data_IF_213503114574
#
_entry.id   IF_213503114574
#
_cell.length_a   1.000
_cell.length_b   1.000
_cell.length_c   1.000
_cell.angle_alpha   90.00
_cell.angle_beta   90.00
_cell.angle_gamma   90.00
#
_symmetry.space_group_name_H-M   'P 1'
#
loop_
_entity.id
_entity.type
_entity.pdbx_description
1 polymer ?
#
# COMPACT_ATOMS: atom_id res chain seq x y z
N UNK A 1 -34.34 -6.46 6.14
CA UNK A 1 -33.62 -5.57 5.35
C UNK A 1 -32.84 -6.27 4.13
N UNK A 2 -33.78 -6.14 2.88
CA UNK A 2 -33.08 -6.24 1.67
C UNK A 2 -32.16 -5.19 1.53
N UNK A 3 -30.95 -5.41 1.40
CA UNK A 3 -30.10 -4.95 0.67
C UNK A 3 -30.01 -4.54 -0.81
N UNK A 4 -29.27 -3.11 -1.06
CA UNK A 4 -29.99 -2.66 -2.58
C UNK A 4 -28.87 -3.35 -3.29
N UNK A 5 -29.50 -4.38 -3.53
CA UNK A 5 -29.19 -5.10 -4.83
C UNK A 5 -28.72 -4.47 -5.88
N UNK A 6 -28.91 -3.42 -6.56
CA UNK A 6 -28.23 -2.85 -7.69
C UNK A 6 -27.29 -2.49 -7.53
N UNK A 7 -27.02 -1.95 -6.52
CA UNK A 7 -25.43 -1.23 -5.69
C UNK A 7 -24.29 -2.09 -6.33
N UNK A 8 -24.65 -3.93 -5.38
CA UNK A 8 -23.48 -4.90 -5.15
C UNK A 8 -23.16 -5.39 -6.73
N UNK A 9 -24.09 -5.56 -7.78
CA UNK A 9 -24.27 -5.80 -8.96
C UNK A 9 -23.48 -5.09 -10.20
N UNK A 10 -23.73 -3.62 -9.25
CA UNK A 10 -22.47 -2.59 -10.17
C UNK A 10 -21.15 -2.60 -10.04
N UNK A 11 -20.78 -3.08 -8.47
CA UNK A 11 -19.83 -2.75 -7.97
C UNK A 11 -18.71 -4.38 -8.66
N UNK A 12 -19.48 -5.50 -8.72
CA UNK A 12 -19.21 -6.64 -8.93
C UNK A 12 -18.58 -6.38 -10.39
N UNK A 13 -19.79 -5.95 -11.37
CA UNK A 13 -19.92 -5.86 -13.07
C UNK A 13 -18.51 -4.62 -13.28
N UNK A 14 -18.29 -3.60 -12.06
CA UNK A 14 -16.64 -2.93 -12.38
C UNK A 14 -16.17 -3.34 -12.22
N UNK A 15 -15.75 -4.17 -11.14
CA UNK A 15 -14.63 -5.24 -10.79
C UNK A 15 -14.23 -6.32 -12.22
N UNK A 16 -15.43 -6.79 -12.73
CA UNK A 16 -15.23 -7.83 -13.67
C UNK A 16 -14.70 -6.69 -15.06
N UNK A 17 -14.82 -6.01 -15.39
CA UNK A 17 -14.60 -5.34 -16.68
C UNK A 17 -13.22 -4.83 -16.12
N UNK A 18 -12.75 -4.20 -15.15
CA UNK A 18 -11.89 -3.93 -14.79
C UNK A 18 -10.63 -5.13 -14.90
N UNK A 19 -10.73 -5.88 -14.27
CA UNK A 19 -10.10 -7.30 -14.42
C UNK A 19 -10.02 -7.56 -15.68
N UNK A 20 -10.95 -7.67 -16.52
CA UNK A 20 -10.51 -8.37 -18.21
C UNK A 20 -9.89 -7.53 -18.59
N UNK A 21 -10.30 -5.73 -18.26
CA UNK A 21 -9.22 -5.29 -19.33
C UNK A 21 -7.98 -5.51 -18.83
N UNK A 22 -7.13 -5.59 -17.56
CA UNK A 22 -6.21 -6.00 -17.16
C UNK A 22 -5.42 -7.19 -17.65
N UNK A 23 -6.20 -8.21 -17.45
CA UNK A 23 -6.20 -9.76 -18.09
C UNK A 23 -5.40 -9.40 -19.86
N UNK A 24 -6.35 -8.35 -20.69
CA UNK A 24 -6.04 -8.85 -21.61
C UNK A 24 -4.43 -7.74 -22.05
N UNK A 25 -4.33 -7.13 -20.90
CA UNK A 25 -2.77 -6.11 -21.05
C UNK A 25 -2.39 -7.81 -20.36
N UNK A 26 -2.23 -8.30 -19.30
CA UNK A 26 -1.46 -9.50 -19.19
C UNK A 26 -1.21 -10.57 -20.00
N UNK A 27 -2.09 -10.49 -20.90
CA UNK A 27 -1.79 -11.98 -22.23
C UNK A 27 -0.76 -10.50 -23.00
N UNK A 28 -0.75 -9.56 -23.15
CA UNK A 28 -0.26 -8.74 -24.39
C UNK A 28 1.12 -8.70 -23.42
N UNK A 29 1.46 -8.29 -22.46
CA UNK A 29 2.95 -8.09 -21.90
C UNK A 29 3.77 -9.41 -21.87
N UNK A 30 2.80 -10.98 -21.69
CA UNK A 30 3.47 -12.37 -21.66
C UNK A 30 3.28 -13.15 -22.89
N UNK A 31 2.77 -12.23 -23.66
CA UNK A 31 2.69 -13.45 -25.17
C UNK A 31 3.43 -14.30 -25.44
N UNK A 32 5.03 -13.67 -25.36
CA UNK A 32 5.87 -14.48 -25.42
C UNK A 32 6.51 -16.44 -24.33
N UNK A 33 5.87 -16.19 -23.38
CA UNK A 33 5.31 -16.89 -22.47
C UNK A 33 4.81 -18.26 -23.27
N UNK A 34 5.20 -19.64 -22.95
CA UNK A 34 4.90 -20.75 -23.12
C UNK A 34 3.09 -20.59 -23.08
N UNK A 35 2.22 -21.12 -24.33
CA UNK A 35 0.46 -21.28 -24.08
C UNK A 35 0.10 -21.77 -22.81
N UNK A 36 0.74 -23.01 -22.27
CA UNK A 36 0.51 -23.89 -21.26
C UNK A 36 0.71 -23.24 -19.94
N UNK A 37 1.64 -22.19 -19.95
CA UNK A 37 1.71 -21.00 -18.72
C UNK A 37 1.00 -20.10 -18.63
N UNK A 38 0.50 -19.91 -19.51
CA UNK A 38 -0.50 -18.92 -19.76
C UNK A 38 -1.78 -19.12 -19.41
N UNK A 39 -2.21 -20.08 -19.68
CA UNK A 39 -3.26 -20.87 -19.43
C UNK A 39 -3.49 -21.60 -17.97
N UNK A 40 -1.85 -22.22 -17.22
CA UNK A 40 -2.20 -22.55 -15.98
C UNK A 40 -2.72 -20.96 -15.00
N UNK A 41 -1.96 -19.74 -15.58
CA UNK A 41 -1.60 -18.83 -14.47
C UNK A 41 -3.07 -18.11 -14.64
N UNK A 42 -3.19 -17.82 -15.58
CA UNK A 42 -4.92 -16.86 -15.90
C UNK A 42 -5.92 -17.19 -15.08
N UNK A 43 -6.51 -18.08 -14.75
CA UNK A 43 -7.50 -18.05 -13.60
C UNK A 43 -7.40 -17.53 -12.17
N UNK A 44 -5.75 -18.32 -11.98
CA UNK A 44 -5.08 -17.40 -10.27
C UNK A 44 -5.13 -15.44 -10.77
N UNK A 45 -4.81 -15.10 -12.00
CA UNK A 45 -4.63 -13.66 -12.77
C UNK A 45 -6.12 -13.33 -12.18
N UNK A 46 -7.05 -13.90 -12.79
CA UNK A 46 -8.70 -13.55 -13.06
C UNK A 46 -8.94 -13.00 -11.65
N UNK A 47 -8.91 -14.40 -10.94
CA UNK A 47 -9.42 -14.62 -9.46
C UNK A 47 -9.58 -13.37 -8.20
N UNK A 48 -7.69 -13.62 -8.64
CA UNK A 48 -6.77 -12.42 -7.43
C UNK A 48 -6.93 -10.75 -7.59
N UNK A 49 -7.01 -10.37 -9.25
CA UNK A 49 -7.59 -9.40 -9.71
C UNK A 49 -8.95 -8.81 -9.32
N UNK A 50 -9.85 -10.01 -9.94
CA UNK A 50 -10.83 -9.38 -9.41
C UNK A 50 -11.29 -9.27 -7.77
N UNK A 51 -10.57 -10.07 -6.64
CA UNK A 51 -10.84 -9.46 -5.75
C UNK A 51 -10.46 -8.22 -5.34
N UNK A 52 -9.07 -8.41 -6.11
CA UNK A 52 -8.77 -6.17 -5.55
C UNK A 52 -9.71 -5.71 -5.97
N UNK A 53 -10.34 -5.71 -7.15
CA UNK A 53 -11.28 -4.72 -7.41
C UNK A 53 -12.42 -4.59 -7.03
N UNK A 54 -12.86 -5.45 -5.96
CA UNK A 54 -14.49 -6.16 -5.37
C UNK A 54 -14.27 -6.23 -3.59
N UNK A 55 -13.25 -6.52 -2.97
CA UNK A 55 -13.65 -6.94 -1.93
C UNK A 55 -13.47 -6.10 -0.85
N UNK A 56 -13.45 -4.83 -1.17
CA UNK A 56 -13.49 -3.47 -0.56
C UNK A 56 -14.01 -2.13 -1.14
N UNK A 57 -15.02 -2.92 -1.76
CA UNK A 57 -15.91 -1.92 -2.67
C UNK A 57 -17.29 -1.78 -1.26
N UNK A 58 -17.78 -1.09 -1.30
CA UNK A 58 -18.50 -0.64 -0.10
C UNK A 58 -19.70 -1.42 0.32
N UNK A 59 -21.00 -2.46 -1.23
CA UNK A 59 -21.57 -3.24 -0.76
C UNK A 59 -21.53 -4.31 -0.85
N UNK A 60 -20.37 -4.74 -1.56
CA UNK A 60 -19.56 -6.33 -1.21
C UNK A 60 -19.11 -6.34 -0.08
N UNK A 61 -18.03 -5.30 0.59
CA UNK A 61 -17.41 -5.48 1.80
C UNK A 61 -18.49 -5.55 3.17
N UNK A 62 -19.63 -4.53 2.50
CA UNK A 62 -20.99 -4.61 3.85
C UNK A 62 -21.76 -6.20 3.68
N UNK A 63 -22.12 -7.26 2.63
CA UNK A 63 -22.71 -8.13 2.46
C UNK A 63 -21.31 -9.35 3.31
N UNK A 64 -20.23 -9.15 3.02
CA UNK A 64 -19.21 -10.10 3.14
C UNK A 64 -18.74 -9.85 4.97
N UNK A 65 -19.15 -8.80 5.68
CA UNK A 65 -19.14 -8.45 7.14
C UNK A 65 -20.17 -8.89 7.74
N UNK A 66 -21.20 -8.61 6.79
CA UNK A 66 -22.56 -9.36 7.00
C UNK A 66 -22.58 -10.86 7.36
N UNK A 67 -22.27 -11.19 6.40
CA UNK A 67 -22.10 -12.55 6.70
C UNK A 67 -21.02 -13.14 7.57
N UNK A 68 -20.10 -12.53 7.47
CA UNK A 68 -18.73 -13.45 8.40
C UNK A 68 -19.04 -12.79 10.18
N UNK A 69 -19.85 -11.60 10.57
CA UNK A 69 -20.56 -11.64 11.84
C UNK A 69 -21.08 -12.93 12.07
N UNK A 70 -22.00 -13.65 11.13
CA UNK A 70 -22.42 -14.86 11.66
C UNK A 70 -22.18 -16.46 12.28
N UNK A 71 -20.94 -16.49 12.33
CA UNK A 71 -20.28 -17.59 12.50
C UNK A 71 -18.64 -17.30 12.35
N UNK A 72 -17.88 -18.43 12.94
CA UNK A 72 -16.39 -18.34 12.81
C UNK A 72 -16.17 -19.04 11.92
N UNK A 73 -16.84 -19.99 11.02
CA UNK A 73 -16.36 -21.01 9.70
C UNK A 73 -16.47 -20.02 8.80
N UNK A 74 -17.48 -18.54 8.95
CA UNK A 74 -18.08 -17.51 7.84
C UNK A 74 -16.86 -16.49 7.73
N UNK A 75 -16.36 -16.49 8.91
CA UNK A 75 -15.27 -15.07 9.21
C UNK A 75 -13.93 -15.97 8.72
N UNK A 76 -13.57 -16.96 8.50
CA UNK A 76 -12.66 -17.64 8.27
C UNK A 76 -12.27 -17.85 6.71
N UNK A 77 -13.76 -18.26 5.89
CA UNK A 77 -14.17 -18.67 4.52
C UNK A 77 -12.98 -17.54 3.34
N UNK A 78 -13.13 -15.82 3.42
CA UNK A 78 -12.30 -15.86 2.71
C UNK A 78 -10.58 -15.88 2.91
N UNK A 79 -9.62 -15.87 3.71
CA UNK A 79 -8.71 -16.18 4.63
C UNK A 79 -8.73 -17.51 3.98
N UNK A 80 -9.13 -18.36 4.24
CA UNK A 80 -8.97 -20.04 3.48
C UNK A 80 -9.23 -20.04 2.32
N UNK A 81 -10.15 -19.25 1.46
CA UNK A 81 -10.25 -19.60 0.20
C UNK A 81 -8.86 -18.86 -0.69
N UNK A 82 -7.98 -17.61 -0.27
CA UNK A 82 -6.63 -17.24 -0.12
C UNK A 82 -5.28 -17.91 0.07
N UNK A 83 -5.65 -19.10 0.98
CA UNK A 83 -5.35 -19.85 0.96
C UNK A 83 -5.08 -21.00 0.03
N UNK A 84 -5.96 -21.82 -0.12
CA UNK A 84 -6.09 -22.73 -1.45
C UNK A 84 -5.78 -21.62 -2.52
N UNK A 85 -6.47 -20.60 -3.11
CA UNK A 85 -5.47 -20.27 -4.43
C UNK A 85 -3.80 -19.86 -4.15
N UNK A 86 -3.53 -19.51 -3.05
CA UNK A 86 -1.92 -19.52 -2.99
C UNK A 86 -1.41 -20.97 -2.91
N UNK A 87 -2.13 -21.79 -2.24
CA UNK A 87 -1.33 -23.25 -1.66
C UNK A 87 -1.40 -24.32 -3.39
N UNK A 88 -2.42 -24.28 -3.87
CA UNK A 88 -3.23 -24.64 -5.54
C UNK A 88 -1.79 -24.02 -6.73
N UNK A 89 -1.73 -22.53 -6.40
CA UNK A 89 -0.75 -22.03 -7.57
C UNK A 89 0.47 -22.45 -7.00
N UNK A 90 1.03 -22.41 -6.23
CA UNK A 90 2.31 -23.15 -5.36
C UNK A 90 2.18 -24.92 -5.89
N UNK A 91 1.21 -25.63 -6.07
CA UNK A 91 1.33 -26.99 -6.42
C UNK A 91 1.20 -26.93 -7.81
N UNK A 92 0.09 -26.47 -8.62
CA UNK A 92 0.62 -27.02 -10.08
C UNK A 92 1.93 -26.71 -10.63
N UNK A 93 2.51 -25.76 -10.25
CA UNK A 93 3.81 -25.19 -10.69
C UNK A 93 5.18 -26.12 -10.34
N UNK A 94 4.45 -27.07 -9.45
CA UNK A 94 5.53 -28.45 -9.26
C UNK A 94 6.21 -27.81 -7.69
N UNK A 95 6.24 -27.19 -6.90
CA UNK A 95 6.54 -26.71 -6.14
C UNK A 95 5.74 -27.16 -4.39
N UNK A 96 6.04 -27.66 -3.42
CA UNK A 96 5.36 -28.03 -2.25
C UNK A 96 5.41 -27.05 -1.68
N UNK A 97 3.96 -26.03 -1.32
CA UNK A 97 3.55 -24.76 -0.27
C UNK A 97 3.63 -25.45 1.44
N UNK A 98 4.22 -26.78 2.19
CA UNK A 98 4.36 -27.43 3.25
C UNK A 98 5.73 -27.33 3.37
N UNK A 99 6.75 -26.83 2.37
CA UNK A 99 8.16 -26.92 3.06
C UNK A 99 8.57 -25.55 3.54
N UNK A 100 9.86 -26.33 4.68
CA UNK A 100 10.31 -24.94 5.73
C UNK A 100 9.22 -23.36 6.53
N UNK A 101 9.45 -22.26 6.57
CA UNK A 101 8.00 -21.25 7.13
C UNK A 101 7.07 -21.31 6.05
N UNK A 102 6.87 -21.95 4.80
CA UNK A 102 5.36 -21.86 4.08
C UNK A 102 4.62 -23.00 4.72
N UNK A 103 4.90 -23.75 5.51
CA UNK A 103 3.80 -24.56 6.29
C UNK A 103 3.14 -24.15 7.25
N UNK A 104 3.70 -22.81 7.98
CA UNK A 104 2.54 -22.44 9.12
C UNK A 104 2.47 -20.93 8.46
N UNK A 105 2.29 -20.90 7.46
CA UNK A 105 1.89 -19.60 6.66
C UNK A 105 0.21 -19.61 6.60
N UNK A 106 -0.49 -21.14 7.22
CA UNK A 106 -2.16 -20.65 6.97
C UNK A 106 -2.50 -20.33 8.43
N UNK A 107 -1.75 -20.56 9.50
CA UNK A 107 -1.76 -20.15 10.95
C UNK A 107 -1.43 -18.76 10.33
N UNK A 108 0.03 -17.72 9.94
CA UNK A 108 -0.26 -16.56 9.98
C UNK A 108 -1.48 -16.00 8.93
N UNK A 109 -1.89 -16.54 8.14
CA UNK A 109 -2.62 -15.43 7.24
C UNK A 109 -4.13 -15.70 7.92
N UNK A 110 -4.56 -16.78 8.68
CA UNK A 110 -5.99 -16.99 9.43
C UNK A 110 -5.57 -15.73 10.60
N UNK A 111 -4.40 -15.42 11.57
CA UNK A 111 -4.51 -14.95 12.59
C UNK A 111 -5.01 -13.40 12.70
N UNK A 112 -4.91 -12.57 11.80
CA UNK A 112 -5.91 -11.25 11.75
C UNK A 112 -7.27 -11.47 11.90
N UNK A 113 -7.76 -12.36 11.09
CA UNK A 113 -9.35 -12.86 10.90
C UNK A 113 -9.76 -13.74 12.30
N UNK A 114 -8.94 -14.19 12.71
CA UNK A 114 -9.26 -14.86 14.13
C UNK A 114 -9.14 -14.31 15.42
N UNK A 115 -8.19 -13.75 15.50
CA UNK A 115 -7.96 -12.37 16.48
C UNK A 115 -8.67 -11.55 16.40
N UNK A 116 -9.18 -10.59 15.36
CA UNK A 116 -10.24 -9.76 15.25
C UNK A 116 -11.78 -10.28 15.79
N UNK A 117 -11.56 -11.56 15.41
CA UNK A 117 -13.22 -12.09 15.19
C UNK A 117 -13.48 -12.23 17.02
N UNK A 118 -12.22 -13.16 18.06
CA UNK A 118 -12.31 -13.29 19.11
C UNK A 118 -12.12 -12.22 19.82
N UNK A 119 -11.88 -11.12 19.79
CA UNK A 119 -12.08 -9.89 19.67
C UNK A 119 -13.10 -8.59 19.23
N UNK A 120 -13.94 -9.37 18.57
CA UNK A 120 -15.25 -8.41 18.25
C UNK A 120 -16.47 -8.11 19.37
N UNK A 121 -16.37 -7.10 19.39
CA UNK A 121 -16.91 -6.43 20.08
C UNK A 121 -17.57 -5.05 19.00
N UNK A 122 -19.16 -4.72 19.06
CA UNK A 122 -19.09 -3.89 18.18
C UNK A 122 -18.97 -1.95 18.42
N UNK A 123 -18.70 -1.50 17.60
CA UNK A 123 -18.62 -0.28 18.03
C UNK A 123 -17.32 0.11 18.42
N UNK A 124 -16.23 -0.85 18.55
CA UNK A 124 -15.29 -0.46 19.66
C UNK A 124 -14.16 1.05 19.05
N UNK A 125 -13.70 1.64 19.64
CA UNK A 125 -12.67 2.63 19.36
C UNK A 125 -11.68 2.19 19.20
N UNK A 126 -10.62 2.69 18.19
CA UNK A 126 -9.33 2.21 17.85
C UNK A 126 -8.45 1.99 19.49
N UNK A 127 -7.77 0.59 19.80
CA UNK A 127 -6.90 -0.24 20.11
C UNK A 127 -5.84 -0.05 19.99
N UNK A 128 -4.88 -0.25 21.08
CA UNK A 128 -3.45 -0.41 20.99
C UNK A 128 -3.62 -1.81 20.93
N UNK A 129 -3.99 -2.64 21.06
CA UNK A 129 -4.36 -4.37 20.56
C UNK A 129 -4.12 -4.15 19.12
N UNK A 130 -5.09 -3.68 18.12
CA UNK A 130 -5.40 -3.35 16.50
C UNK A 130 -3.97 -2.61 15.94
N UNK A 131 -3.19 -2.36 16.73
CA UNK A 131 -1.51 -1.65 16.22
C UNK A 131 -0.93 -3.31 16.89
N UNK A 132 -0.82 -4.21 17.56
CA UNK A 132 -0.36 -5.43 17.59
C UNK A 132 -0.80 -6.01 16.68
N UNK A 133 -1.67 -6.26 16.13
CA UNK A 133 -1.95 -7.31 14.83
C UNK A 133 -1.77 -6.65 13.69
N UNK A 134 -1.56 -5.32 13.67
CA UNK A 134 -0.99 -4.41 12.37
C UNK A 134 0.72 -5.16 12.13
N UNK A 135 1.07 -4.89 13.13
CA UNK A 135 2.62 -5.01 13.06
C UNK A 135 3.09 -6.42 13.23
N UNK A 136 1.94 -7.56 14.13
CA UNK A 136 2.08 -9.40 13.36
C UNK A 136 1.78 -9.91 12.73
N UNK A 137 1.23 -9.22 11.94
CA UNK A 137 0.67 -9.07 10.60
C UNK A 137 2.14 -8.82 9.37
N UNK A 138 2.22 -7.38 9.20
CA UNK A 138 3.24 -6.65 8.78
C UNK A 138 4.19 -6.75 8.83
N UNK A 139 4.42 -7.26 9.52
CA UNK A 139 6.54 -7.44 10.08
C UNK A 139 6.88 -8.68 9.28
N UNK A 140 6.21 -10.14 9.74
CA UNK A 140 6.51 -11.42 9.24
C UNK A 140 5.87 -11.53 7.78
N UNK A 141 5.09 -10.36 6.90
CA UNK A 141 4.75 -10.52 5.93
C UNK A 141 5.80 -9.95 4.62
N UNK A 142 7.29 -9.14 5.05
CA UNK A 142 7.91 -8.74 4.32
C UNK A 142 8.98 -9.95 4.72
N UNK A 143 8.86 -10.72 5.72
CA UNK A 143 10.34 -11.64 5.77
C UNK A 143 9.74 -12.91 5.23
N UNK A 144 8.41 -13.24 5.01
CA UNK A 144 8.37 -14.77 4.61
C UNK A 144 8.67 -15.43 3.26
N UNK A 145 8.84 -16.11 3.32
CA UNK A 145 9.23 -16.98 2.06
C UNK A 145 8.96 -18.27 1.82
N UNK A 146 8.07 -18.28 0.60
CA UNK A 146 7.47 -20.16 0.50
C UNK A 146 8.36 -20.83 -0.49
N UNK A 147 9.67 -20.15 -0.21
CA UNK A 147 11.12 -20.89 -0.58
C UNK A 147 10.58 -21.35 -2.36
N UNK A 148 9.84 -20.55 -3.15
CA UNK A 148 9.47 -20.57 -4.19
C UNK A 148 9.18 -19.19 -5.05
N UNK A 149 9.65 -18.70 -6.35
CA UNK A 149 8.87 -17.76 -6.61
C UNK A 149 6.73 -17.95 -6.54
N UNK A 150 6.72 -16.63 -6.89
CA UNK A 150 5.14 -16.86 -6.63
C UNK A 150 4.99 -15.50 -7.62
N UNK A 151 5.74 -15.10 -8.26
CA UNK A 151 5.44 -14.22 -9.65
C UNK A 151 4.29 -14.79 -10.42
N UNK A 152 3.07 -13.91 -10.85
CA UNK A 152 2.41 -14.27 -11.52
C UNK A 152 2.45 -13.26 -13.38
N UNK A 153 2.29 -13.66 -14.29
CA UNK A 153 2.88 -15.38 -13.99
C UNK A 153 3.65 -16.07 -14.07
N UNK A 154 4.09 -17.18 -13.70
CA UNK A 154 5.06 -18.19 -12.90
C UNK A 154 7.02 -17.63 -13.35
N UNK A 155 6.96 -17.89 -14.80
CA UNK A 155 8.23 -17.66 -14.82
C UNK A 155 8.20 -16.42 -15.95
N UNK A 156 7.34 -15.46 -15.34
CA UNK A 156 7.51 -14.07 -16.05
C UNK A 156 7.48 -13.03 -15.23
N UNK A 157 7.69 -11.79 -15.69
CA UNK A 157 7.91 -10.61 -14.82
C UNK A 157 7.07 -9.67 -14.92
N UNK A 158 5.13 -10.46 -14.56
CA UNK A 158 4.37 -10.12 -14.87
C UNK A 158 4.20 -9.16 -13.35
N UNK A 159 2.53 -8.39 -13.39
CA UNK A 159 2.20 -7.18 -12.86
C UNK A 159 2.70 -7.45 -10.92
N UNK A 160 2.70 -8.80 -10.89
CA UNK A 160 3.02 -8.88 -9.01
C UNK A 160 3.18 -10.19 -8.79
N UNK A 161 3.21 -10.76 -8.07
CA UNK A 161 3.14 -11.90 -7.16
C UNK A 161 2.09 -12.52 -6.23
N UNK A 162 1.25 -13.56 -6.32
CA UNK A 162 0.33 -14.17 -5.69
C UNK A 162 0.29 -14.21 -4.29
N UNK A 163 1.66 -14.25 -3.56
CA UNK A 163 1.39 -14.25 -2.32
C UNK A 163 1.56 -12.43 -1.38
N UNK A 164 1.95 -11.92 -2.22
CA UNK A 164 1.60 -10.63 -2.47
C UNK A 164 0.40 -10.13 -2.49
N UNK A 165 -0.59 -10.22 -2.88
CA UNK A 165 -2.20 -10.25 -3.54
C UNK A 165 -3.18 -10.99 -2.25
N UNK A 166 -2.63 -12.44 -1.39
CA UNK A 166 -3.19 -13.03 -0.81
C UNK A 166 -2.48 -11.98 0.24
N UNK A 167 -1.79 -11.48 0.74
CA UNK A 167 -1.25 -10.96 2.14
C UNK A 167 -2.27 -9.53 1.72
N UNK A 168 -2.23 -8.70 1.10
CA UNK A 168 -3.41 -7.34 0.77
C UNK A 168 -4.40 -8.14 1.03
N UNK A 169 -5.23 -9.08 -0.17
CA UNK A 169 -6.41 -8.99 0.29
C UNK A 169 -6.89 -9.52 1.64
N UNK A 170 -5.97 -10.45 2.58
CA UNK A 170 -6.07 -10.83 3.59
C UNK A 170 -6.48 -9.59 4.70
N UNK A 171 -5.22 -8.59 4.46
CA UNK A 171 -5.33 -7.37 5.07
C UNK A 171 -6.78 -6.86 4.99
N UNK A 172 -7.27 -6.48 3.89
CA UNK A 172 -8.73 -5.25 3.47
C UNK A 172 -9.98 -6.06 4.16
N UNK A 173 -9.68 -7.47 4.27
CA UNK A 173 -10.73 -8.11 4.75
C UNK A 173 -11.01 -8.17 6.23
N UNK A 174 -9.51 -8.38 6.39
CA UNK A 174 -9.68 -9.00 8.12
C UNK A 174 -10.12 -7.09 8.88
N UNK A 175 -8.88 -6.12 8.19
CA UNK A 175 -8.89 -4.69 9.17
C UNK A 175 -10.27 -4.41 8.49
N UNK A 176 -10.77 -4.61 6.99
CA UNK A 176 -12.29 -3.88 6.40
C UNK A 176 -13.58 -4.33 7.03
N UNK A 177 -13.08 -5.71 6.96
CA UNK A 177 -14.16 -6.83 7.20
C UNK A 177 -14.88 -6.98 8.71
N UNK A 178 -13.73 -8.11 8.63
CA UNK A 178 -14.10 -8.01 10.34
C UNK A 178 -13.60 -7.17 11.32
N UNK A 179 -12.43 -6.29 11.57
CA UNK A 179 -12.22 -5.22 12.54
C UNK A 179 -13.05 -4.34 12.22
N UNK A 180 -13.79 -3.98 11.27
CA UNK A 180 -15.05 -2.97 10.66
C UNK A 180 -14.12 -1.54 10.67
N UNK A 181 -12.75 -2.25 10.54
CA UNK A 181 -12.07 -0.38 10.07
C UNK A 181 -12.36 0.60 8.95
N UNK A 182 -13.51 1.88 8.65
CA UNK A 182 -13.37 2.69 7.96
C UNK A 182 -12.83 3.04 7.48
N UNK A 183 -13.03 3.50 5.95
CA UNK A 183 -12.41 4.52 5.18
C UNK A 183 -10.89 3.63 4.81
N UNK A 184 -10.68 2.52 4.90
CA UNK A 184 -9.63 2.04 3.97
C UNK A 184 -9.44 2.32 3.00
N UNK A 185 -10.27 2.29 1.79
CA UNK A 185 -10.82 2.96 0.88
C UNK A 185 -9.92 2.22 -0.35
N UNK A 186 -9.83 0.88 -0.24
CA UNK A 186 -9.34 -0.28 -1.55
C UNK A 186 -9.93 -0.55 -2.17
N UNK A 187 -10.45 0.00 -3.14
CA UNK A 187 -10.72 -0.25 -4.26
C UNK A 187 -11.04 0.78 -5.67
N UNK A 188 -11.33 0.53 -6.51
CA UNK A 188 -10.91 1.38 -7.86
C UNK A 188 -12.17 2.64 -8.06
N UNK A 189 -11.90 3.59 -7.61
CA UNK A 189 -12.81 4.95 -8.04
C UNK A 189 -11.94 5.31 -9.28
N UNK A 190 -12.98 6.38 -10.51
CA UNK A 190 -12.37 6.80 -11.04
C UNK A 190 -13.55 7.95 -11.14
N UNK A 191 -12.59 9.46 -10.21
CA UNK A 191 -13.03 10.65 -9.97
C UNK A 191 -11.93 12.20 -10.47
N UNK A 192 -12.20 12.74 -11.18
CA UNK A 192 -11.78 13.37 -11.86
C UNK A 192 -10.80 14.74 -10.46
N UNK A 193 -11.93 15.32 -9.80
CA UNK A 193 -11.27 15.64 -9.10
C UNK A 193 -9.78 15.01 -7.57
N UNK A 194 -10.20 13.42 -7.31
CA UNK A 194 -8.97 12.73 -7.00
C UNK A 194 -8.10 12.67 -7.92
N UNK A 195 -8.46 12.72 -9.17
CA UNK A 195 -7.18 12.49 -10.03
C UNK A 195 -6.14 13.99 -9.95
N UNK A 196 -7.16 14.90 -10.10
CA UNK A 196 -6.82 15.93 -10.31
C UNK A 196 -5.66 16.26 -8.43
N UNK A 197 -6.52 15.85 -7.41
CA UNK A 197 -5.52 16.02 -6.74
C UNK A 197 -4.10 15.01 -6.80
N UNK A 198 -4.08 13.83 -6.96
CA UNK A 198 -2.88 13.06 -7.35
C UNK A 198 -1.92 13.96 -8.09
N UNK A 199 -2.28 14.26 -9.15
CA UNK A 199 -1.68 14.75 -10.46
C UNK A 199 -0.87 16.08 -9.67
N UNK A 200 -1.79 17.14 -9.06
CA UNK A 200 -1.02 18.19 -8.36
C UNK A 200 0.02 17.70 -7.54
N UNK A 201 -0.02 16.69 -6.09
CA UNK A 201 0.52 16.44 -5.32
C UNK A 201 1.89 15.88 -5.66
N UNK A 202 1.43 15.29 -7.21
CA UNK A 202 3.05 14.08 -8.00
C UNK A 202 4.03 15.73 -8.66
N UNK A 203 3.35 16.66 -9.54
CA UNK A 203 3.58 17.73 -10.03
C UNK A 203 4.76 18.33 -8.62
N UNK A 204 3.90 18.87 -7.82
CA UNK A 204 4.71 19.48 -6.36
C UNK A 204 5.90 18.29 -5.81
N UNK A 205 5.74 17.31 -5.71
CA UNK A 205 6.88 16.69 -5.58
C UNK A 205 8.19 16.92 -6.75
N UNK A 206 7.57 17.03 -7.82
CA UNK A 206 8.52 16.36 -8.93
C UNK A 206 9.30 18.45 -9.08
N UNK A 207 8.61 19.14 -8.74
CA UNK A 207 9.39 20.61 -8.61
C UNK A 207 10.39 20.71 -7.27
N UNK A 208 9.72 20.06 -5.86
CA UNK A 208 10.44 19.78 -4.96
C UNK A 208 11.78 19.27 -5.17
N UNK A 209 11.71 17.66 -5.91
CA UNK A 209 13.11 17.38 -5.88
C UNK A 209 13.73 18.10 -6.79
N UNK A 210 13.35 18.84 -7.82
CA UNK A 210 13.91 19.75 -8.92
C UNK A 210 14.87 20.77 -8.90
N UNK A 211 13.73 21.51 -7.06
CA UNK A 211 15.09 22.44 -6.82
C UNK A 211 15.86 22.45 -5.97
N UNK A 212 15.60 20.83 -5.28
CA UNK A 212 16.46 19.88 -4.46
C UNK A 212 18.15 20.10 -4.81
N UNK A 213 17.50 19.25 -6.17
CA UNK A 213 18.76 18.67 -7.10
C UNK A 213 19.21 19.90 -7.96
N UNK A 214 18.39 20.63 -8.33
CA UNK A 214 19.63 21.91 -8.76
C UNK A 214 20.39 22.80 -7.61
N UNK A 215 19.49 22.96 -6.36
CA UNK A 215 20.58 23.55 -5.66
C UNK A 215 21.76 22.89 -4.88
N UNK A 216 22.19 21.74 -5.21
CA UNK A 216 22.41 20.59 -4.54
C UNK A 216 23.44 20.43 -5.74
N UNK A 217 23.50 20.52 -7.36
CA UNK A 217 24.41 20.56 -8.00
C UNK A 217 24.22 19.41 -8.78
N UNK A 218 23.98 18.53 -8.42
CA UNK A 218 22.94 17.27 -8.42
C UNK A 218 22.45 16.86 -10.48
N UNK A 219 22.48 17.60 -10.59
CA UNK A 219 21.15 17.81 -11.81
C UNK A 219 22.07 18.03 -12.84
N UNK A 220 22.39 16.81 -13.68
CA UNK A 220 23.31 16.88 -14.96
C UNK A 220 22.13 16.80 -15.77
N UNK A 221 22.11 18.01 -17.10
CA UNK A 221 21.49 18.55 -18.02
C UNK A 221 21.70 17.69 -19.35
N UNK A 222 22.69 16.42 -19.47
CA UNK A 222 23.32 16.34 -20.77
C UNK A 222 22.08 15.11 -21.36
N UNK A 223 21.84 15.68 -22.76
CA UNK A 223 21.63 14.42 -23.37
C UNK A 223 20.45 13.78 -23.38
N UNK A 224 18.80 14.38 -23.45
CA UNK A 224 17.75 13.60 -23.38
C UNK A 224 17.50 13.09 -24.57
N UNK A 225 17.40 11.91 -25.31
CA UNK A 225 16.77 11.01 -26.25
C UNK A 225 15.25 12.04 -25.74
N UNK A 226 14.17 11.73 -26.91
CA UNK A 226 12.66 11.93 -26.71
C UNK A 226 12.56 10.12 -26.35
N UNK A 227 11.36 10.41 -25.88
CA UNK A 227 10.50 9.56 -25.61
C UNK A 227 10.00 8.44 -26.57
N UNK A 228 10.90 7.39 -27.18
CA UNK A 228 10.43 7.20 -28.36
C UNK A 228 9.27 6.07 -28.33
N UNK A 229 7.97 6.17 -29.70
CA UNK A 229 7.41 5.25 -29.49
C UNK A 229 7.18 4.14 -29.06
N UNK A 230 8.55 3.30 -29.16
CA UNK A 230 8.95 1.73 -28.85
C UNK A 230 9.17 1.48 -27.07
N UNK A 231 9.25 2.97 -26.64
CA UNK A 231 9.35 2.69 -25.12
C UNK A 231 7.97 3.57 -24.39
N UNK A 232 7.11 3.31 -25.04
CA UNK A 232 5.74 3.99 -24.35
C UNK A 232 5.31 2.24 -23.55
N UNK A 233 5.30 1.99 -24.46
CA UNK A 233 4.55 0.01 -23.38
C UNK A 233 5.09 -0.17 -22.40
N UNK A 234 6.59 -0.28 -22.67
CA UNK A 234 7.75 -0.45 -21.81
C UNK A 234 7.27 0.01 -20.83
N UNK A 235 7.39 1.22 -20.64
CA UNK A 235 6.86 2.37 -19.36
C UNK A 235 5.47 2.11 -19.10
N UNK A 236 4.65 1.80 -19.30
CA UNK A 236 3.03 1.58 -18.91
C UNK A 236 3.42 0.12 -18.19
N UNK A 237 3.92 -0.73 -19.18
CA UNK A 237 4.04 -2.50 -18.10
C UNK A 237 4.98 -2.16 -16.85
N UNK A 238 6.07 -1.00 -16.87
CA UNK A 238 6.87 -0.95 -15.82
C UNK A 238 5.52 0.20 -14.46
N UNK A 239 4.79 1.00 -15.13
CA UNK A 239 4.01 1.54 -14.10
C UNK A 239 3.18 0.88 -13.48
N UNK A 240 2.17 -0.42 -14.46
CA UNK A 240 1.47 -1.33 -13.66
C UNK A 240 2.36 -2.22 -13.03
N UNK A 241 3.29 -2.60 -13.44
CA UNK A 241 4.26 -3.52 -12.57
C UNK A 241 4.70 -2.93 -10.81
N UNK A 242 4.54 -1.16 -10.88
CA UNK A 242 4.50 -0.40 -9.51
C UNK A 242 3.47 -0.33 -8.63
N UNK A 243 2.91 -0.32 -9.29
CA UNK A 243 1.46 -0.10 -9.07
C UNK A 243 0.94 -1.06 -8.29
N UNK A 244 0.85 -2.69 -8.99
CA UNK A 244 0.15 -3.87 -8.08
C UNK A 244 1.48 -4.39 -7.90
N UNK A 245 2.61 -4.14 -7.78
CA UNK A 245 3.99 -4.94 -6.89
C UNK A 245 4.06 -4.09 -6.07
N UNK A 246 3.65 -2.82 -5.70
CA UNK A 246 5.06 -2.28 -4.60
C UNK A 246 4.33 -1.33 -4.27
N UNK A 247 3.52 -0.17 -4.78
CA UNK A 247 2.55 1.08 -4.25
C UNK A 247 1.01 0.06 -4.01
N UNK A 248 1.01 -0.43 -4.30
CA UNK A 248 -0.73 -0.56 -4.00
C UNK A 248 -0.38 -1.40 -2.21
N UNK A 249 0.59 -2.08 -2.38
CA UNK A 249 0.91 -3.15 -1.06
C UNK A 249 1.37 -2.22 0.10
N UNK A 250 2.08 -1.16 -0.26
CA UNK A 250 2.79 -0.24 0.76
C UNK A 250 1.52 0.94 1.01
N UNK A 251 0.83 1.23 0.35
CA UNK A 251 -0.33 2.17 0.45
C UNK A 251 -0.76 1.81 1.42
N UNK A 252 -1.53 -0.02 1.49
CA UNK A 252 -2.71 -0.15 1.89
C UNK A 252 -2.09 -0.26 3.48
N UNK A 253 -1.31 -0.54 3.58
CA UNK A 253 -0.72 -0.72 4.66
C UNK A 253 -0.49 0.54 5.49
N UNK A 254 0.43 1.57 5.27
CA UNK A 254 1.08 2.39 5.81
C UNK A 254 -0.31 3.68 5.72
N UNK A 255 -1.20 3.88 4.45
CA UNK A 255 -2.22 4.80 4.46
C UNK A 255 -3.63 4.62 4.72
N UNK A 256 -4.15 3.31 4.43
CA UNK A 256 -5.78 2.52 4.60
C UNK A 256 -5.73 2.39 5.81
N UNK A 257 -4.78 1.32 6.22
CA UNK A 257 -4.27 0.50 8.03
C UNK A 257 -3.72 1.73 9.18
N UNK A 258 -2.45 1.72 8.49
CA UNK A 258 -1.76 2.12 10.05
C UNK A 258 -2.11 4.20 10.59
N UNK A 259 -2.10 4.92 8.91
CA UNK A 259 -2.38 6.21 9.14
C UNK A 259 -3.73 6.32 9.72
N UNK A 260 -4.59 5.39 9.20
CA UNK A 260 -5.86 5.90 9.32
C UNK A 260 -6.29 5.43 10.73
N UNK A 261 -5.74 4.13 11.23
CA UNK A 261 -5.81 3.83 12.35
C UNK A 261 -5.21 5.09 13.58
N UNK A 262 -4.39 5.34 13.34
CA UNK A 262 -3.55 6.52 14.06
C UNK A 262 -4.37 7.73 14.12
N UNK A 263 -4.74 8.36 12.98
CA UNK A 263 -5.88 9.31 12.65
C UNK A 263 -6.86 9.01 13.51
N UNK A 264 -7.78 8.31 13.67
CA UNK A 264 -8.77 7.95 14.54
C UNK A 264 -8.35 7.71 16.07
N UNK A 265 -6.92 7.21 16.40
CA UNK A 265 -6.62 7.22 17.72
C UNK A 265 -6.47 8.50 18.71
N UNK A 266 -5.86 9.25 17.72
CA UNK A 266 -5.30 10.13 18.03
C UNK A 266 -6.51 11.09 18.32
N UNK A 267 -7.69 11.50 17.37
CA UNK A 267 -9.18 11.90 17.14
C UNK A 267 -9.59 11.75 18.59
N UNK A 268 -10.11 10.52 18.58
CA UNK A 268 -10.77 9.76 19.51
C UNK A 268 -10.36 10.29 21.40
N UNK A 269 -9.44 10.27 21.21
CA UNK A 269 -8.46 10.53 22.71
C UNK A 269 -8.52 11.88 23.38
N UNK A 270 -8.76 12.78 22.26
CA UNK A 270 -8.74 14.32 22.39
C UNK A 270 -7.52 14.92 23.06
N UNK A 271 -6.55 13.51 22.99
CA UNK A 271 -5.26 14.50 23.52
C UNK A 271 -4.29 14.43 22.63
N UNK A 272 -4.82 15.52 21.00
CA UNK A 272 -3.79 15.33 20.39
C UNK A 272 -2.27 15.88 20.22
N UNK A 273 -2.69 16.91 21.62
CA UNK A 273 -1.01 17.62 21.92
C UNK A 273 0.15 16.21 22.49
N UNK A 274 -0.23 15.54 23.14
CA UNK A 274 0.54 14.40 23.29
C UNK A 274 1.08 13.19 22.55
N UNK A 275 0.37 13.18 21.60
CA UNK A 275 0.89 12.34 20.61
C UNK A 275 1.82 12.99 20.01
N UNK A 276 1.64 14.05 19.44
CA UNK A 276 2.54 14.88 18.88
C UNK A 276 3.71 15.34 18.95
N UNK A 277 3.51 15.53 20.45
CA UNK A 277 5.00 15.65 21.18
C UNK A 277 5.97 14.22 21.28
N UNK A 278 4.84 12.90 21.85
CA UNK A 278 5.51 11.79 21.83
C UNK A 278 5.90 11.42 20.40
N UNK A 279 5.24 11.24 19.22
CA UNK A 279 5.44 11.26 17.85
C UNK A 279 6.66 11.79 17.34
N UNK A 280 6.79 13.21 17.79
CA UNK A 280 8.12 14.14 17.56
C UNK A 280 9.55 13.49 18.08
N UNK A 281 9.11 13.29 19.33
CA UNK A 281 10.67 13.21 20.38
C UNK A 281 11.02 11.48 19.77
N UNK A 282 10.09 10.12 19.43
CA UNK A 282 10.15 9.22 19.29
C UNK A 282 11.16 8.92 18.00
N UNK A 283 10.44 9.81 16.99
CA UNK A 283 10.68 10.31 15.75
C UNK A 283 11.84 11.28 14.97
N UNK A 284 11.74 11.85 16.04
CA UNK A 284 13.25 12.59 16.38
C UNK A 284 14.64 11.54 16.68
N UNK A 285 14.37 10.90 17.74
CA UNK A 285 15.08 9.86 18.13
C UNK A 285 15.95 9.15 16.77
N UNK A 286 14.65 8.05 16.12
CA UNK A 286 15.24 7.26 15.41
C UNK A 286 15.63 7.57 13.94
N UNK A 287 15.60 9.44 13.91
CA UNK A 287 16.03 10.23 12.72
C UNK A 287 17.58 10.36 12.90
N UNK A 288 17.66 10.69 13.97
CA UNK A 288 18.76 10.98 14.71
C UNK A 288 19.93 9.82 14.49
N UNK A 289 19.30 8.77 15.05
CA UNK A 289 20.00 7.43 15.08
C UNK A 289 20.24 6.86 13.59
N UNK A 290 19.24 6.77 12.55
CA UNK A 290 19.59 7.17 11.07
C UNK A 290 20.10 7.42 11.05
N UNK A 291 20.57 8.90 10.94
CA UNK A 291 21.90 9.39 10.93
C UNK A 291 23.20 9.53 11.01
N UNK A 292 23.35 8.63 12.52
CA UNK A 292 24.57 8.69 12.90
C UNK A 292 24.41 7.16 12.00
N UNK A 293 23.85 6.33 12.19
CA UNK A 293 24.51 4.82 11.25
C UNK A 293 24.97 4.86 10.10
N UNK A 294 23.80 5.92 9.47
CA UNK A 294 24.53 6.12 8.10
C UNK A 294 25.65 6.57 7.53
N UNK A 295 25.76 8.11 7.65
CA UNK A 295 26.65 9.19 7.62
C UNK A 295 26.72 10.09 8.20
N UNK A 296 27.45 10.28 9.78
CA UNK A 296 27.83 10.96 10.83
C UNK A 296 27.86 12.39 10.07
N UNK A 297 28.40 12.69 8.67
CA UNK A 297 28.41 14.14 8.38
C UNK A 297 27.05 14.42 7.78
N UNK A 298 26.13 13.60 7.74
CA UNK A 298 24.70 14.30 7.36
C UNK A 298 23.63 13.73 8.39
N UNK A 299 23.84 13.61 9.27
CA UNK A 299 22.95 13.61 10.57
C UNK A 299 22.25 14.76 10.21
N UNK A 300 21.81 15.89 10.08
CA UNK A 300 21.47 16.74 10.37
C UNK A 300 19.90 16.72 8.94
N UNK A 301 19.74 15.79 7.68
CA UNK A 301 19.26 15.90 6.73
C UNK A 301 17.51 15.12 7.74
N UNK A 302 17.58 13.66 7.98
CA UNK A 302 16.56 13.12 8.67
C UNK A 302 16.28 13.96 9.83
N UNK A 303 16.69 14.48 10.44
CA UNK A 303 16.63 15.15 11.48
C UNK A 303 15.75 16.44 10.81
N UNK A 304 16.23 16.97 10.24
CA UNK A 304 15.66 18.56 9.84
C UNK A 304 14.07 18.16 8.87
N UNK A 305 14.02 17.19 8.35
CA UNK A 305 12.92 16.49 7.68
C UNK A 305 11.77 16.10 8.43
N UNK A 306 12.08 15.53 9.45
CA UNK A 306 11.45 15.40 11.00
C UNK A 306 10.72 16.44 11.42
N UNK A 307 11.67 17.63 12.06
CA UNK A 307 11.56 18.74 12.89
C UNK A 307 10.64 19.28 10.95
N UNK A 308 10.57 19.46 10.22
CA UNK A 308 9.84 20.20 8.95
C UNK A 308 8.47 19.72 9.34
N UNK A 309 8.01 18.14 8.62
CA UNK A 309 7.00 17.48 8.83
C UNK A 309 6.35 17.44 9.82
N UNK A 310 6.80 17.48 11.00
CA UNK A 310 6.17 17.58 12.56
C UNK A 310 5.72 18.90 12.67
N UNK A 311 6.08 19.80 12.80
CA UNK A 311 6.00 21.54 12.47
C UNK A 311 4.72 21.77 11.46
N UNK A 312 5.20 21.49 10.30
CA UNK A 312 4.21 21.43 9.71
C UNK A 312 2.48 20.50 9.85
N UNK A 313 2.57 19.70 10.12
CA UNK A 313 1.11 19.20 11.18
C UNK A 313 1.06 19.90 12.20
N UNK A 314 1.27 19.93 13.06
CA UNK A 314 1.17 21.04 14.16
C UNK A 314 0.46 22.51 13.78
N UNK A 315 1.64 23.17 13.01
CA UNK A 315 1.04 24.18 12.34
C UNK A 315 -0.90 23.46 11.82
N UNK A 316 -0.90 22.99 10.82
CA UNK A 316 -2.31 22.72 10.47
C UNK A 316 -3.16 22.35 11.06
N UNK A 317 -2.96 21.12 11.94
CA UNK A 317 -4.05 20.91 13.14
C UNK A 317 -4.39 22.22 14.37
N UNK A 318 -3.29 22.80 14.84
CA UNK A 318 -3.61 24.27 15.70
C UNK A 318 -4.69 24.87 14.84
N UNK A 319 -4.54 25.07 13.54
CA UNK A 319 -5.51 26.17 12.32
C UNK A 319 -6.78 25.73 12.37
N UNK A 320 -7.15 23.79 12.97
CA UNK A 320 -8.53 23.04 12.38
C UNK A 320 -9.00 23.68 13.81
N UNK A 321 -10.14 23.57 13.89
CA UNK A 321 -11.01 24.00 15.22
C UNK A 321 -11.74 22.39 15.75
N UNK A 322 -12.28 21.49 14.50
CA UNK A 322 -12.78 20.70 14.43
C UNK A 322 -12.45 19.22 14.72
N UNK A 323 -11.35 19.12 14.02
CA UNK A 323 -10.60 17.82 13.66
C UNK A 323 -8.45 18.02 14.64
N UNK A 324 -8.70 17.12 15.73
CA UNK A 324 -6.83 17.17 15.20
C UNK A 324 -6.50 15.46 15.27
N UNK A 325 -5.23 14.87 14.65
CA UNK A 325 -4.99 13.62 14.56
C UNK A 325 -4.33 13.62 13.37
N UNK A 326 -5.28 14.26 11.95
CA UNK A 326 -4.77 13.64 10.51
C UNK A 326 -3.51 13.78 10.47
N UNK A 327 -3.37 15.63 10.31
CA UNK A 327 -1.95 15.49 10.30
C UNK A 327 -0.62 15.02 11.18
N UNK A 328 -0.91 14.79 12.22
CA UNK A 328 -0.33 14.42 13.69
C UNK A 328 0.15 12.72 12.80
N UNK A 329 -0.62 11.90 12.55
CA UNK A 329 -0.56 10.75 11.94
C UNK A 329 -0.17 10.63 10.73
N UNK A 330 -0.45 11.85 9.58
CA UNK A 330 0.52 11.66 8.44
C UNK A 330 2.24 12.00 8.63
N UNK A 331 2.38 12.85 9.75
CA UNK A 331 3.64 13.23 9.99
C UNK A 331 4.77 11.89 10.61
N UNK A 332 4.25 11.07 11.18
CA UNK A 332 4.10 9.93 12.06
C UNK A 332 4.83 9.27 10.85
N UNK A 333 3.64 8.89 10.16
CA UNK A 333 3.99 7.34 8.44
C UNK A 333 4.84 7.80 8.03
N UNK A 334 4.75 9.28 7.38
CA UNK A 334 5.76 9.71 6.60
C UNK A 334 6.86 9.26 7.23
N UNK A 335 7.49 9.99 8.26
CA UNK A 335 8.37 9.79 8.51
C UNK A 335 9.34 8.43 9.25
N UNK A 336 8.36 7.27 9.38
CA UNK A 336 8.30 5.59 9.24
C UNK A 336 8.66 5.50 8.11
N UNK A 337 8.04 5.77 6.96
CA UNK A 337 8.28 5.59 5.43
C UNK A 337 9.62 5.88 5.11
N UNK A 338 10.14 7.01 5.16
CA UNK A 338 11.33 6.99 4.80
C UNK A 338 12.31 6.12 5.42
N UNK A 339 12.39 6.25 6.90
CA UNK A 339 13.07 5.44 7.95
C UNK A 339 13.08 3.88 7.26
N UNK A 340 11.98 3.17 6.77
CA UNK A 340 12.34 1.78 6.15
C UNK A 340 13.04 2.06 5.27
N UNK A 341 13.30 2.85 4.35
CA UNK A 341 14.44 2.96 3.48
C UNK A 341 15.24 3.08 3.66
N UNK A 342 16.27 3.17 5.18
CA UNK A 342 17.40 3.10 5.57
C UNK A 342 18.06 1.99 4.69
N UNK A 343 17.90 1.07 4.17
CA UNK A 343 18.24 0.00 3.58
C UNK A 343 18.86 0.21 2.01
N UNK A 344 18.45 1.55 1.51
CA UNK A 344 18.64 2.20 0.33
C UNK A 344 19.99 2.65 0.10
N UNK A 345 21.16 2.95 1.49
CA UNK A 345 22.46 3.61 2.15
C UNK A 345 22.54 5.24 1.47
N UNK A 346 21.08 5.47 0.79
CA UNK A 346 21.56 7.27 1.12
C UNK A 346 20.55 7.91 1.83
N UNK A 347 20.71 8.80 2.95
CA UNK A 347 20.17 9.79 3.43
C UNK A 347 19.43 10.69 2.85
N UNK A 348 19.85 11.48 1.94
CA UNK A 348 19.04 11.90 0.59
C UNK A 348 17.68 11.31 0.55
N UNK A 349 18.00 10.17 -0.29
CA UNK A 349 16.48 9.03 -0.30
C UNK A 349 15.52 8.90 1.21
N UNK A 350 16.03 8.55 1.70
CA UNK A 350 15.50 8.32 3.49
C UNK A 350 14.44 9.80 3.56
N UNK A 351 15.46 10.93 3.14
CA UNK A 351 14.35 12.22 3.47
C UNK A 351 13.26 12.10 2.74
N UNK A 352 13.69 12.46 1.36
CA UNK A 352 12.89 11.81 0.27
C UNK A 352 11.56 11.35 0.14
N UNK A 353 11.98 9.82 0.70
CA UNK A 353 10.81 9.52 1.03
C UNK A 353 9.97 9.57 2.24
N UNK A 354 10.34 9.99 2.95
CA UNK A 354 9.79 11.32 4.17
C UNK A 354 8.73 12.07 3.72
N UNK A 355 9.31 12.83 2.35
CA UNK A 355 8.56 13.79 1.85
C UNK A 355 7.35 13.28 1.00
N UNK A 356 7.69 12.41 0.13
CA UNK A 356 7.29 11.48 -0.89
C UNK A 356 5.58 11.04 -0.19
N UNK A 357 6.06 10.36 0.86
CA UNK A 357 5.41 9.60 2.21
C UNK A 357 4.22 10.76 2.32
N UNK A 358 4.81 11.81 2.86
CA UNK A 358 3.59 12.98 3.04
C UNK A 358 2.96 13.29 2.13
N UNK A 359 3.56 12.81 0.72
CA UNK A 359 2.43 13.56 -0.96
C UNK A 359 1.38 12.29 -0.49
N UNK A 360 1.52 11.33 0.01
CA UNK A 360 0.91 9.75 -0.31
C UNK A 360 -0.05 9.67 0.87
N UNK A 361 0.27 10.27 1.93
CA UNK A 361 -0.17 10.33 2.86
C UNK A 361 -1.39 11.08 3.10
N UNK A 362 -1.16 12.57 2.16
CA UNK A 362 -1.93 13.77 2.18
C UNK A 362 -3.02 13.50 1.08
N UNK A 363 -2.71 13.01 -0.21
CA UNK A 363 -3.60 11.92 -1.11
C UNK A 363 -4.61 11.40 -0.66
N UNK A 364 -3.90 10.43 0.13
CA UNK A 364 -5.15 9.59 0.55
C UNK A 364 -6.05 10.14 1.95
N UNK A 365 -5.92 10.84 2.61
CA UNK A 365 -6.56 12.03 3.08
C UNK A 365 -7.75 12.94 2.14
N UNK A 366 -7.37 13.07 1.41
CA UNK A 366 -8.36 14.20 0.17
C UNK A 366 -9.36 13.15 -0.46
N UNK A 367 -8.47 12.01 -0.70
CA UNK A 367 -9.24 11.19 -1.41
C UNK A 367 -10.29 9.76 -0.65
N UNK A 368 -9.82 9.95 0.54
CA UNK A 368 -10.05 8.34 1.41
C UNK A 368 -10.04 6.86 0.79
N UNK A 369 -9.12 6.82 -0.44
CA UNK A 369 -8.62 6.18 -1.12
C UNK A 369 -7.36 5.69 -1.71
N UNK A 370 -6.92 4.22 -1.26
CA UNK A 370 -5.77 3.52 -1.23
C UNK A 370 -5.01 4.00 -2.70
N UNK A 371 -6.00 3.53 -4.00
CA UNK A 371 -5.66 3.22 -5.44
C UNK A 371 -4.29 4.73 -5.55
N UNK A 372 -5.50 5.88 -5.60
CA UNK A 372 -5.28 7.04 -5.43
C UNK A 372 -3.79 7.62 -5.22
N UNK A 373 -3.54 6.84 -3.76
CA UNK A 373 -2.52 7.27 -2.77
C UNK A 373 -1.14 6.60 -3.87
N UNK A 374 -1.64 5.37 -4.26
CA UNK A 374 -0.71 4.35 -4.71
C UNK A 374 -0.21 4.67 -6.41
N UNK A 375 -1.55 5.48 -6.93
CA UNK A 375 -1.24 6.02 -7.65
C UNK A 375 0.06 6.94 -7.94
N UNK A 376 -0.04 7.92 -7.42
CA UNK A 376 0.99 9.26 -6.50
C UNK A 376 2.17 8.35 -6.04
N UNK A 377 2.22 7.58 -5.76
CA UNK A 377 3.47 6.57 -5.22
C UNK A 377 4.21 6.18 -6.73
N UNK A 378 3.17 5.20 -7.13
CA UNK A 378 3.98 4.81 -8.85
C UNK A 378 4.43 5.93 -9.78
N UNK A 379 3.73 6.98 -10.13
CA UNK A 379 4.37 8.52 -10.57
C UNK A 379 5.43 8.92 -9.93
N UNK A 380 5.74 8.67 -8.63
CA UNK A 380 6.84 9.16 -8.03
C UNK A 380 8.11 8.44 -8.49
N UNK A 381 7.47 7.06 -8.06
CA UNK A 381 8.74 5.56 -8.48
C UNK A 381 8.64 5.72 -10.66
N UNK A 382 8.33 6.57 -10.94
CA UNK A 382 8.73 5.87 -11.99
C UNK A 382 8.82 7.39 -12.91
N UNK A 383 9.30 8.43 -11.79
CA UNK A 383 9.65 9.49 -11.93
C UNK A 383 10.84 9.63 -12.76
N UNK A 384 11.65 8.74 -12.31
CA UNK A 384 12.93 8.63 -12.69
C UNK A 384 13.30 8.20 -14.00
N UNK A 385 12.27 7.38 -14.77
CA UNK A 385 11.83 6.68 -15.91
C UNK A 385 11.41 7.84 -16.92
N UNK A 386 10.33 8.15 -16.79
CA UNK A 386 9.54 9.46 -17.49
C UNK A 386 10.10 10.38 -17.68
N UNK A 387 11.22 11.17 -16.00
CA UNK A 387 12.10 12.07 -16.99
C UNK A 387 13.55 11.94 -16.85
N UNK A 388 13.96 10.46 -16.99
CA UNK A 388 15.12 9.61 -17.24
C UNK A 388 15.85 10.16 -16.26
N UNK A 389 16.03 10.39 -15.12
CA UNK A 389 16.76 10.73 -13.99
C UNK A 389 17.60 9.99 -13.14
N UNK A 390 17.93 9.01 -14.44
CA UNK A 390 18.75 7.84 -13.93
C UNK A 390 20.57 8.57 -13.41
N UNK A 391 20.54 9.81 -13.51
CA UNK A 391 21.80 10.10 -12.79
C UNK A 391 21.80 10.68 -11.06
N UNK A 392 20.40 10.23 -10.67
CA UNK A 392 20.49 10.59 -9.27
C UNK A 392 20.46 9.75 -8.17
N UNK A 393 21.38 8.43 -8.94
CA UNK A 393 22.28 7.32 -7.89
C UNK A 393 23.30 7.27 -7.81
#
# INVERSE_FOLDING_TARGET
>A
MMGNSTGYFREIRTGALLTTALFALFLYYNWHLPTAELLLDSPYFIGLYFLTFTIGQPEVAGQLKRNASVSLERAVLVPVLLLVILYSYVGFHGHSPFKGSAALFFFYLLFPALGFWAYQKAARPIQWTDFGFYFLFLIPATSISVGTKTNLPFNGAGFSNVLRFVLILTAVYSFGTIRNLPEIGFFPMFKGKYLKTAIGVWLAFIALTGVIAYASGFLKTSGYEPLSVVLIPLAIGEMIRIFFGTALFEELFLRGILQNMLARKITESGVWKTYWTWGFAVFLLLSLLTGYLMHPALLWVPVLITVVLFLAAYVIEKKQLDRHGPYTALAITSVFFGLVHFHAGSLVFVGLASIAGWGYGYTYIKTKNVFYAALVHTLVNSSEFLFHLETLK
#
